data_IF_703239677430
#
_entry.id   IF_703239677430
#
_cell.length_a   1.000
_cell.length_b   1.000
_cell.length_c   1.000
_cell.angle_alpha   90.00
_cell.angle_beta   90.00
_cell.angle_gamma   90.00
#
_symmetry.space_group_name_H-M   'P 1'
#
loop_
_entity.id
_entity.type
_entity.pdbx_description
1 polymer ?
#
# COMPACT_ATOMS: atom_id res chain seq x y z
N UNK A 1 2.52 24.22 -6.13
CA UNK A 1 2.75 22.64 -5.88
C UNK A 1 1.38 22.27 -5.14
N UNK A 2 1.11 20.95 -4.94
CA UNK A 2 0.07 20.31 -4.38
C UNK A 2 1.21 19.28 -3.28
N UNK A 3 0.91 19.53 -2.12
CA UNK A 3 1.93 19.10 -1.02
C UNK A 3 1.64 17.65 -0.96
N UNK A 4 2.55 16.76 0.13
CA UNK A 4 2.43 15.37 0.04
C UNK A 4 1.09 15.41 1.32
N UNK A 5 0.12 13.84 1.25
CA UNK A 5 -0.29 13.90 2.76
C UNK A 5 0.67 13.35 4.16
N UNK A 6 0.06 13.56 5.07
CA UNK A 6 0.88 13.30 5.79
C UNK A 6 1.24 11.94 6.05
N UNK A 7 0.49 10.65 5.46
CA UNK A 7 0.93 9.54 4.99
C UNK A 7 2.33 9.11 4.41
N UNK A 8 1.89 10.26 3.16
CA UNK A 8 2.91 10.07 2.11
C UNK A 8 4.43 10.74 2.69
N UNK A 9 4.03 11.75 3.34
CA UNK A 9 5.67 12.52 3.63
C UNK A 9 6.29 11.63 4.66
N UNK A 10 5.69 11.11 5.83
CA UNK A 10 6.48 9.48 6.30
C UNK A 10 7.26 8.97 5.18
N UNK A 11 6.30 8.16 4.35
CA UNK A 11 7.31 7.61 3.28
C UNK A 11 8.53 8.05 2.45
N UNK A 12 7.28 9.12 2.02
CA UNK A 12 8.73 9.83 1.55
C UNK A 12 10.30 10.10 2.11
N UNK A 13 9.93 10.62 3.51
CA UNK A 13 11.37 10.49 4.17
C UNK A 13 12.00 9.68 4.94
N UNK A 14 11.55 8.94 5.16
CA UNK A 14 11.96 7.18 4.73
C UNK A 14 12.80 6.82 3.49
N UNK A 15 11.99 6.61 2.34
CA UNK A 15 12.72 6.62 1.08
C UNK A 15 13.98 7.76 0.97
N UNK A 16 14.14 8.46 1.48
CA UNK A 16 15.28 9.37 1.43
C UNK A 16 16.42 9.17 2.72
N UNK A 17 16.00 9.14 3.83
CA UNK A 17 16.48 8.65 4.86
C UNK A 17 17.18 7.02 4.66
N UNK A 18 16.90 6.60 3.87
CA UNK A 18 17.33 4.81 3.78
C UNK A 18 17.66 4.45 2.04
N UNK A 19 17.32 5.45 1.18
CA UNK A 19 17.30 5.33 -0.17
C UNK A 19 16.67 4.10 -0.94
N UNK A 20 16.45 3.80 -1.96
CA UNK A 20 15.29 2.96 -2.47
C UNK A 20 15.28 1.64 -1.98
N UNK A 21 14.03 0.76 -1.47
CA UNK A 21 14.12 -0.20 -1.08
C UNK A 21 12.86 -0.83 -1.17
N UNK A 22 12.50 -2.24 -0.97
CA UNK A 22 11.50 -2.75 -1.51
C UNK A 22 10.06 -2.83 0.09
N UNK A 23 11.04 -2.13 1.24
CA UNK A 23 10.28 -2.41 2.18
C UNK A 23 8.79 -1.77 2.77
N UNK A 24 8.30 -0.96 1.43
CA UNK A 24 7.04 -0.11 1.51
C UNK A 24 6.49 -0.88 0.36
N UNK A 25 6.97 -1.79 -0.30
CA UNK A 25 6.10 -2.91 -1.66
C UNK A 25 4.51 -3.55 -1.25
N UNK A 26 4.06 -3.03 -2.36
CA UNK A 26 2.57 -3.88 -1.65
C UNK A 26 2.25 -4.54 -3.16
N UNK A 27 2.71 -6.32 -3.27
CA UNK A 27 2.59 -7.41 -4.33
C UNK A 27 1.05 -7.64 -4.72
N UNK A 28 0.50 -7.96 -5.11
CA UNK A 28 -0.91 -8.13 -5.61
C UNK A 28 -0.87 -9.16 -6.76
N UNK A 29 -1.02 -10.85 -5.85
CA UNK A 29 -0.30 -11.98 -7.16
C UNK A 29 -1.88 -12.65 -7.55
N UNK A 30 -2.25 -12.13 -9.14
CA UNK A 30 -3.27 -13.02 -9.27
C UNK A 30 -3.09 -14.24 -10.22
N UNK A 31 -3.50 -15.51 -9.61
CA UNK A 31 -3.84 -16.95 -11.14
C UNK A 31 -4.98 -16.59 -11.66
N UNK A 32 -4.36 -16.48 -13.09
CA UNK A 32 -5.40 -16.19 -14.20
C UNK A 32 -5.39 -17.64 -14.73
N UNK A 33 -6.85 -18.36 -15.26
CA UNK A 33 -6.88 -19.69 -15.86
C UNK A 33 -7.81 -19.42 -16.88
N UNK A 34 -8.05 -19.91 -18.53
CA UNK A 34 -8.38 -19.78 -19.40
C UNK A 34 -7.41 -18.87 -20.24
N UNK A 35 -8.45 -18.54 -21.57
CA UNK A 35 -7.59 -17.74 -22.65
C UNK A 35 -7.58 -16.50 -22.15
N UNK A 36 -6.57 -15.82 -21.46
CA UNK A 36 -6.37 -14.03 -21.21
C UNK A 36 -5.46 -13.73 -22.19
N UNK A 37 -6.89 -12.69 -22.57
CA UNK A 37 -6.16 -11.57 -23.22
C UNK A 37 -4.91 -10.47 -22.84
N UNK A 38 -3.57 -10.92 -23.11
CA UNK A 38 -2.44 -10.32 -22.96
C UNK A 38 -2.34 -8.51 -22.80
N UNK A 39 -3.42 -7.85 -23.86
CA UNK A 39 -2.79 -6.80 -24.31
C UNK A 39 -4.42 -5.65 -23.89
N UNK A 40 -5.81 -6.92 -23.63
CA UNK A 40 -7.22 -6.34 -23.12
C UNK A 40 -6.73 -5.71 -21.18
N UNK A 41 -5.75 -6.86 -20.82
CA UNK A 41 -5.51 -7.02 -19.60
C UNK A 41 -4.17 -5.34 -19.68
N UNK A 42 -3.60 -5.54 -20.04
CA UNK A 42 -2.49 -4.18 -20.38
C UNK A 42 -3.12 -3.07 -20.38
N UNK A 43 -4.03 -2.70 -21.21
CA UNK A 43 -5.22 -1.69 -21.80
C UNK A 43 -5.99 -1.21 -20.40
N UNK A 44 -6.31 -2.39 -19.90
CA UNK A 44 -7.20 -2.45 -18.81
C UNK A 44 -6.32 -1.61 -17.55
N UNK A 45 -5.50 -2.32 -17.41
CA UNK A 45 -4.41 -1.21 -16.22
C UNK A 45 -4.33 -0.06 -16.50
N UNK A 46 -3.62 0.57 -17.79
CA UNK A 46 -3.56 1.71 -18.23
C UNK A 46 -4.68 2.22 -18.06
N UNK A 47 -6.26 2.12 -18.16
CA UNK A 47 -7.15 2.69 -17.82
C UNK A 47 -7.58 2.89 -16.30
N UNK A 48 -7.40 1.79 -15.54
CA UNK A 48 -7.64 1.97 -14.06
C UNK A 48 -6.33 2.92 -13.40
N UNK A 49 -4.92 3.25 -14.56
CA UNK A 49 -4.24 4.23 -13.87
C UNK A 49 -4.56 5.33 -14.21
N UNK A 50 -5.28 5.90 -15.60
CA UNK A 50 -5.66 7.34 -15.92
C UNK A 50 -6.72 7.25 -15.11
N UNK A 51 -7.32 6.26 -14.30
CA UNK A 51 -8.51 6.71 -13.19
C UNK A 51 -8.26 7.09 -12.24
N UNK A 52 -7.45 6.99 -11.30
CA UNK A 52 -6.85 6.90 -10.00
C UNK A 52 -5.70 7.74 -9.87
N UNK A 53 -5.45 8.76 -9.78
CA UNK A 53 -4.29 9.83 -10.10
C UNK A 53 -3.28 9.35 -9.24
N UNK A 54 -3.45 8.87 -8.34
CA UNK A 54 -2.50 8.26 -7.21
C UNK A 54 -1.50 7.46 -7.79
N UNK A 55 -1.83 6.35 -8.63
CA UNK A 55 -1.13 5.36 -9.20
C UNK A 55 -0.57 5.58 -10.85
N UNK A 56 0.11 6.97 -11.08
CA UNK A 56 0.57 8.19 -11.76
C UNK A 56 0.67 9.60 -11.23
N UNK A 57 1.04 9.31 -9.76
CA UNK A 57 1.85 10.63 -9.40
C UNK A 57 3.08 9.95 -8.71
N UNK A 58 4.22 10.91 -9.05
CA UNK A 58 5.37 10.76 -8.81
C UNK A 58 5.58 12.04 -7.46
N UNK A 59 6.65 11.88 -6.88
CA UNK A 59 6.77 12.88 -5.76
C UNK A 59 8.18 13.40 -5.43
N UNK A 60 8.35 14.52 -6.74
CA UNK A 60 10.14 15.11 -6.73
C UNK A 60 10.32 15.88 -5.67
N UNK A 61 10.97 16.86 -5.23
CA UNK A 61 11.74 17.40 -4.73
C UNK A 61 12.07 18.76 -5.39
N UNK A 62 11.41 20.16 -4.75
CA UNK A 62 12.05 21.36 -5.08
C UNK A 62 12.32 22.31 -3.95
N UNK A 63 13.68 22.85 -4.00
CA UNK A 63 13.71 23.53 -2.66
C UNK A 63 13.94 23.22 -1.46
N UNK A 64 13.85 21.66 -1.39
CA UNK A 64 13.83 20.65 -0.06
C UNK A 64 13.26 20.20 0.11
N UNK A 65 11.44 20.52 -0.66
CA UNK A 65 10.56 20.05 0.09
C UNK A 65 9.58 19.15 -1.22
N UNK A 66 9.16 18.33 -0.96
CA UNK A 66 8.46 17.07 -1.67
C UNK A 66 7.12 17.56 -2.09
N UNK A 67 6.76 17.29 -2.99
CA UNK A 67 5.23 17.57 -3.73
C UNK A 67 4.84 16.20 -4.80
N UNK A 68 3.64 16.40 -5.10
CA UNK A 68 2.41 15.53 -5.30
C UNK A 68 2.44 16.20 -7.06
N UNK A 69 3.23 15.29 -7.78
CA UNK A 69 3.40 15.79 -9.47
C UNK A 69 2.14 14.59 -9.94
N UNK A 70 1.16 14.52 -10.40
CA UNK A 70 0.09 14.03 -11.27
C UNK A 70 0.00 14.10 -12.59
N UNK A 71 0.90 13.13 -13.02
CA UNK A 71 1.12 13.08 -14.76
C UNK A 71 0.17 13.06 -15.38
N UNK A 72 -0.08 13.77 -16.29
CA UNK A 72 -0.83 13.66 -17.64
C UNK A 72 -1.23 12.30 -18.19
N UNK A 73 -2.36 11.28 -18.17
CA UNK A 73 -2.44 10.17 -19.31
C UNK A 73 -1.66 9.74 -20.71
N UNK A 74 -1.21 11.00 -21.43
CA UNK A 74 -0.04 10.66 -22.17
C UNK A 74 1.15 10.80 -21.83
N UNK A 75 1.64 10.99 -20.75
CA UNK A 75 2.69 11.43 -19.68
C UNK A 75 3.25 10.22 -18.95
N UNK A 76 2.58 9.48 -18.57
CA UNK A 76 3.06 7.86 -17.74
C UNK A 76 3.27 7.12 -18.74
N UNK A 77 4.38 5.93 -18.35
CA UNK A 77 4.23 4.61 -18.95
C UNK A 77 3.76 3.47 -18.33
N UNK A 78 2.98 3.06 -18.54
CA UNK A 78 2.80 1.73 -17.60
C UNK A 78 4.16 0.82 -17.81
N UNK A 79 4.59 0.52 -16.91
CA UNK A 79 5.54 -0.96 -17.18
C UNK A 79 5.07 -2.13 -17.23
N UNK A 80 4.88 -2.80 -18.11
CA UNK A 80 4.81 -3.71 -18.25
C UNK A 80 5.58 -4.94 -18.81
N UNK A 81 5.75 -6.38 -18.14
CA UNK A 81 6.68 -7.16 -18.45
C UNK A 81 6.01 -8.65 -18.87
N UNK A 82 5.91 -9.14 -19.84
CA UNK A 82 5.18 -10.35 -20.24
C UNK A 82 6.15 -11.68 -20.65
N UNK A 83 6.58 -12.34 -19.93
CA UNK A 83 7.75 -13.63 -20.27
C UNK A 83 6.68 -14.90 -19.92
N UNK A 84 7.14 -15.85 -20.55
CA UNK A 84 7.18 -17.38 -20.00
C UNK A 84 8.11 -17.54 -18.53
N UNK A 85 7.43 -18.14 -17.53
CA UNK A 85 8.00 -18.65 -16.49
C UNK A 85 7.24 -20.00 -16.35
N UNK A 86 8.39 -21.44 -16.01
CA UNK A 86 7.73 -22.69 -15.42
C UNK A 86 7.56 -22.68 -14.03
N UNK A 87 6.40 -23.51 -13.58
CA UNK A 87 5.77 -23.32 -12.31
C UNK A 87 6.89 -23.56 -11.00
N UNK A 88 8.27 -24.19 -11.28
CA UNK A 88 9.15 -24.06 -10.24
C UNK A 88 9.59 -22.78 -10.17
N UNK A 89 10.19 -22.07 -11.06
CA UNK A 89 10.38 -20.71 -11.59
C UNK A 89 9.75 -19.72 -10.66
N UNK A 90 8.79 -20.10 -10.70
CA UNK A 90 7.51 -18.81 -10.30
C UNK A 90 7.60 -18.25 -9.19
N UNK A 91 7.66 -18.87 -7.99
CA UNK A 91 8.34 -18.29 -6.67
C UNK A 91 9.65 -17.45 -6.25
N UNK A 92 10.45 -17.94 -7.45
CA UNK A 92 11.71 -16.88 -7.30
C UNK A 92 11.47 -15.94 -8.59
N UNK A 93 10.91 -15.83 -9.16
CA UNK A 93 10.48 -14.38 -10.12
C UNK A 93 9.41 -13.78 -10.01
N UNK A 94 8.74 -14.38 -8.81
CA UNK A 94 7.54 -13.34 -7.99
C UNK A 94 8.63 -12.53 -7.19
N UNK A 95 9.37 -13.08 -5.95
CA UNK A 95 10.47 -12.76 -4.87
C UNK A 95 11.25 -11.59 -6.06
N UNK A 96 11.74 -11.84 -6.92
CA UNK A 96 12.81 -11.01 -7.60
C UNK A 96 11.78 -9.88 -7.97
N UNK A 97 10.42 -10.31 -8.41
CA UNK A 97 9.52 -9.02 -9.05
C UNK A 97 9.35 -7.86 -7.82
N UNK A 98 9.10 -8.53 -6.68
CA UNK A 98 8.74 -8.11 -5.37
C UNK A 98 9.36 -7.41 -4.92
N UNK A 99 10.90 -7.69 -5.12
CA UNK A 99 11.76 -6.72 -4.63
C UNK A 99 12.19 -5.37 -5.51
N UNK A 100 11.48 -5.71 -6.18
CA UNK A 100 12.00 -3.90 -7.18
C UNK A 100 12.06 -2.38 -6.26
N UNK A 101 12.67 -1.39 -6.63
CA UNK A 101 13.00 -0.58 -5.72
C UNK A 101 12.52 0.42 -6.72
N UNK A 102 11.46 1.30 -6.18
CA UNK A 102 10.96 2.75 -6.97
C UNK A 102 11.84 3.49 -6.58
N UNK A 103 12.03 4.68 -7.51
CA UNK A 103 12.77 5.74 -7.76
C UNK A 103 11.01 6.95 -7.45
N UNK A 104 10.93 7.06 -6.25
CA UNK A 104 9.82 7.93 -6.31
C UNK A 104 9.69 9.02 -6.69
N UNK A 105 10.90 10.15 -7.15
CA UNK A 105 10.90 11.00 -8.09
C UNK A 105 10.70 10.67 -9.65
N UNK A 106 10.64 9.68 -9.99
CA UNK A 106 10.72 9.76 -11.36
C UNK A 106 9.89 8.54 -12.15
N UNK A 107 9.87 7.18 -10.84
CA UNK A 107 8.60 6.50 -11.00
C UNK A 107 7.43 6.38 -10.75
N UNK A 108 6.34 5.99 -11.89
CA UNK A 108 5.07 5.64 -11.04
C UNK A 108 5.28 4.79 -10.45
N UNK A 109 4.06 4.86 -8.98
CA UNK A 109 4.11 4.00 -7.99
C UNK A 109 3.43 2.57 -8.32
N UNK A 110 3.38 2.09 -9.71
CA UNK A 110 2.70 0.75 -9.99
C UNK A 110 3.41 -0.17 -11.47
N UNK A 111 3.88 -1.16 -11.19
CA UNK A 111 4.55 -2.23 -12.34
C UNK A 111 3.40 -3.10 -12.36
N UNK A 112 3.47 -4.08 -13.11
CA UNK A 112 2.85 -5.14 -13.62
C UNK A 112 3.49 -6.12 -14.65
N UNK A 113 3.64 -7.45 -14.01
CA UNK A 113 4.01 -8.82 -14.69
C UNK A 113 2.95 -9.30 -15.06
N UNK A 114 3.56 -10.00 -15.95
CA UNK A 114 1.99 -11.06 -16.56
C UNK A 114 3.64 -12.48 -16.96
N UNK A 115 3.35 -13.33 -16.03
CA UNK A 115 3.93 -14.65 -15.89
C UNK A 115 3.12 -15.22 -16.42
N UNK A 116 3.66 -15.89 -17.96
CA UNK A 116 2.70 -17.23 -18.70
C UNK A 116 3.10 -18.29 -18.56
N UNK A 117 2.57 -19.21 -17.67
CA UNK A 117 3.31 -20.80 -17.34
C UNK A 117 2.73 -21.71 -18.03
N UNK A 118 1.39 -21.47 -18.97
CA UNK A 118 0.58 -22.24 -20.17
C UNK A 118 0.02 -21.54 -20.99
N UNK A 119 -0.43 -21.97 -22.35
CA UNK A 119 -1.73 -20.94 -22.94
C UNK A 119 -2.37 -20.83 -22.27
N UNK A 120 -3.21 -21.43 -21.50
CA UNK A 120 -4.54 -20.84 -20.36
C UNK A 120 -4.00 -21.02 -19.50
N UNK A 121 -3.10 -20.57 -18.69
CA UNK A 121 -2.19 -20.30 -17.53
C UNK A 121 -1.43 -18.81 -17.22
N UNK A 122 -2.00 -17.76 -16.41
CA UNK A 122 -0.96 -17.07 -16.10
C UNK A 122 -0.92 -16.45 -14.91
N UNK A 123 0.36 -16.06 -14.15
CA UNK A 123 0.06 -15.09 -13.16
C UNK A 123 0.43 -13.74 -13.53
N UNK A 124 -0.61 -12.80 -12.94
CA UNK A 124 -0.64 -11.58 -13.15
C UNK A 124 0.16 -11.20 -11.70
N UNK A 125 1.21 -10.20 -11.90
CA UNK A 125 1.46 -9.87 -10.51
C UNK A 125 1.50 -8.30 -10.61
N UNK A 126 1.02 -7.69 -9.60
CA UNK A 126 0.92 -6.16 -9.46
C UNK A 126 1.64 -5.24 -8.58
N UNK A 127 2.95 -5.14 -8.54
CA UNK A 127 3.24 -4.37 -7.50
C UNK A 127 3.03 -2.43 -7.37
N UNK A 128 2.87 -2.23 -6.48
CA UNK A 128 2.69 -1.03 -6.06
C UNK A 128 3.22 -0.52 -4.64
N UNK A 129 3.44 0.39 -4.93
CA UNK A 129 4.57 1.51 -3.80
C UNK A 129 2.96 1.65 -2.92
N UNK A 130 3.61 1.34 -1.26
CA UNK A 130 2.19 1.58 -0.24
C UNK A 130 2.56 3.59 -0.44
N UNK A 131 3.48 4.32 -0.88
CA UNK A 131 2.66 5.46 -1.04
C UNK A 131 1.90 6.19 -2.00
N UNK A 132 1.42 5.18 -2.77
CA UNK A 132 0.02 5.26 -3.49
C UNK A 132 -1.22 4.92 -3.15
N UNK A 133 -0.95 3.66 -2.25
CA UNK A 133 -2.32 3.13 -2.01
C UNK A 133 -2.15 2.33 -0.64
N UNK A 134 -3.07 1.43 0.03
CA UNK A 134 -3.15 0.78 1.06
C UNK A 134 -3.89 -0.26 1.22
N UNK A 135 -4.38 -1.32 2.09
CA UNK A 135 -4.52 -2.04 2.04
C UNK A 135 -6.36 -2.24 1.48
N UNK A 136 -7.01 -1.23 1.79
CA UNK A 136 -7.99 -0.80 1.56
C UNK A 136 -8.57 -0.45 -0.17
N UNK A 137 -7.31 0.04 -0.39
CA UNK A 137 -7.44 0.12 -1.69
C UNK A 137 -7.32 -0.66 -2.99
N UNK A 138 -6.87 -1.84 -2.02
CA UNK A 138 -6.91 -3.45 -2.65
C UNK A 138 -8.27 -3.89 -3.38
N UNK A 139 -9.21 -3.51 -2.75
CA UNK A 139 -10.54 -4.19 -3.51
C UNK A 139 -10.98 -3.15 -4.80
N UNK A 140 -10.85 -1.38 -4.65
CA UNK A 140 -11.16 -0.63 -5.94
C UNK A 140 -10.35 -1.44 -7.05
N UNK A 141 -9.22 -1.34 -6.50
CA UNK A 141 -8.18 -1.48 -7.72
C UNK A 141 -8.67 -3.34 -8.31
N UNK A 142 -9.02 -3.95 -7.52
CA UNK A 142 -8.89 -5.18 -8.23
C UNK A 142 -10.16 -5.29 -9.32
N UNK A 143 -11.72 -4.64 -8.38
CA UNK A 143 -12.66 -4.43 -9.42
C UNK A 143 -12.58 -3.27 -10.27
N UNK A 144 -11.77 -2.71 -10.39
CA UNK A 144 -11.80 -1.37 -11.63
C UNK A 144 -11.33 -2.31 -13.04
N UNK A 145 -10.15 -2.94 -12.15
CA UNK A 145 -9.47 -3.77 -13.25
C UNK A 145 -9.98 -4.98 -13.95
N UNK A 146 -11.22 -5.90 -13.21
CA UNK A 146 -11.86 -6.51 -13.83
C UNK A 146 -12.86 -5.87 -14.72
N UNK A 147 -13.48 -4.77 -14.44
CA UNK A 147 -14.55 -3.91 -15.34
C UNK A 147 -14.02 -3.48 -16.37
N UNK A 148 -12.79 -3.13 -16.01
CA UNK A 148 -12.13 -2.48 -17.46
C UNK A 148 -11.02 -3.38 -18.51
N UNK A 149 -10.84 -4.45 -17.75
CA UNK A 149 -10.39 -5.88 -18.79
C UNK A 149 -11.68 -6.26 -19.46
N UNK A 150 -12.85 -6.28 -18.60
CA UNK A 150 -14.35 -7.08 -19.33
C UNK A 150 -14.55 -5.86 -20.48
N UNK A 151 -14.80 -4.52 -20.33
CA UNK A 151 -14.56 -3.65 -21.70
C UNK A 151 -13.47 -3.94 -22.79
N UNK A 152 -12.07 -4.09 -22.39
CA UNK A 152 -11.20 -4.25 -23.42
C UNK A 152 -11.42 -5.76 -24.02
N UNK A 153 -11.92 -6.50 -22.84
CA UNK A 153 -11.94 -7.77 -24.34
C UNK A 153 -12.85 -7.67 -25.65
N UNK A 154 -14.21 -6.82 -24.68
CA UNK A 154 -15.34 -6.43 -25.64
C UNK A 154 -14.80 -5.38 -26.72
N UNK A 155 -14.05 -4.62 -27.01
CA UNK A 155 -12.93 -3.59 -27.52
C UNK A 155 -13.54 -2.20 -27.50
N UNK A 156 -14.22 -2.48 -26.13
CA UNK A 156 -14.78 -1.10 -25.66
C UNK A 156 -14.39 -0.45 -24.27
N UNK A 157 -14.52 0.90 -24.41
CA UNK A 157 -13.14 1.56 -23.39
C UNK A 157 -14.70 1.41 -21.81
N UNK A 158 -14.22 1.10 -21.01
CA UNK A 158 -14.53 0.93 -19.57
C UNK A 158 -16.03 2.49 -19.39
N UNK A 159 -17.00 1.71 -18.67
CA UNK A 159 -17.96 2.64 -18.59
C UNK A 159 -18.05 2.94 -17.23
N UNK A 160 -17.33 3.58 -16.60
CA UNK A 160 -17.73 4.30 -15.21
C UNK A 160 -17.82 5.87 -14.96
N UNK A 161 -18.67 6.21 -13.38
CA UNK A 161 -18.79 7.33 -13.40
C UNK A 161 -17.20 8.05 -12.77
N UNK A 162 -17.50 9.27 -13.39
CA UNK A 162 -15.84 9.90 -12.50
C UNK A 162 -16.20 9.50 -11.00
N UNK A 163 -14.81 10.23 -10.65
CA UNK A 163 -14.48 10.01 -9.09
C UNK A 163 -15.26 11.31 -8.49
N UNK A 164 -15.59 11.75 -7.82
CA UNK A 164 -16.00 13.09 -7.26
C UNK A 164 -14.67 13.58 -6.40
N UNK A 165 -13.72 13.00 -6.42
CA UNK A 165 -12.54 13.69 -5.51
C UNK A 165 -11.57 12.31 -5.52
N UNK A 166 -10.51 12.95 -5.75
CA UNK A 166 -9.21 12.43 -5.90
C UNK A 166 -8.28 12.66 -4.96
N UNK A 167 -7.19 11.54 -4.77
CA UNK A 167 -6.20 11.69 -3.69
C UNK A 167 -5.58 12.88 -3.17
N UNK A 168 -5.18 13.66 -4.51
CA UNK A 168 -5.09 15.21 -3.97
C UNK A 168 -6.14 15.93 -3.18
N UNK A 169 -7.43 16.00 -3.81
CA UNK A 169 -8.58 16.41 -2.77
C UNK A 169 -8.30 16.00 -1.53
N UNK A 170 -8.62 14.48 -1.22
CA UNK A 170 -8.20 14.56 0.20
C UNK A 170 -6.75 14.87 0.52
N UNK A 171 -5.37 15.03 0.23
CA UNK A 171 -4.56 15.77 0.62
C UNK A 171 -4.69 17.58 0.72
N UNK A 172 -5.71 18.07 0.56
CA UNK A 172 -5.89 19.20 0.60
C UNK A 172 -6.65 19.51 2.11
N UNK A 173 -7.52 18.43 1.76
CA UNK A 173 -8.68 18.74 2.46
C UNK A 173 -8.17 18.24 3.92
N UNK A 174 -6.90 17.05 4.33
CA UNK A 174 -6.81 17.11 5.68
C UNK A 174 -5.78 17.74 5.98
N UNK A 175 -5.32 18.86 4.67
CA UNK A 175 -4.77 20.07 5.42
C UNK A 175 -5.76 21.15 6.04
N UNK A 176 -6.84 21.50 5.03
CA UNK A 176 -7.74 22.53 5.54
C UNK A 176 -8.17 21.89 7.31
N UNK A 177 -8.59 20.71 7.44
CA UNK A 177 -9.49 19.99 8.36
C UNK A 177 -8.28 20.39 9.67
N UNK A 178 -6.86 19.82 9.77
CA UNK A 178 -6.68 19.84 10.59
C UNK A 178 -6.09 21.84 11.31
N UNK A 179 -5.71 22.45 9.86
CA UNK A 179 -5.44 23.96 10.53
C UNK A 179 -4.30 23.50 10.45
N UNK A 180 -3.22 25.28 10.62
CA UNK A 180 -2.00 25.56 10.87
C UNK A 180 -1.60 24.58 12.18
N UNK A 181 -0.56 25.05 11.81
CA UNK A 181 -0.08 24.27 13.04
C UNK A 181 0.98 25.41 13.95
N UNK A 182 1.02 26.23 14.01
CA UNK A 182 1.61 27.46 14.34
C UNK A 182 0.41 28.43 15.01
N UNK A 183 -1.25 27.72 14.80
CA UNK A 183 -2.17 28.39 15.33
C UNK A 183 -2.42 26.92 16.49
N UNK A 184 -2.49 27.83 17.74
CA UNK A 184 -2.65 26.94 18.83
C UNK A 184 -4.09 26.46 19.32
N UNK A 185 -5.33 27.01 18.77
CA UNK A 185 -6.60 27.05 18.47
C UNK A 185 -7.18 25.83 17.33
N UNK A 186 -5.95 25.33 16.75
CA UNK A 186 -6.02 24.70 15.37
C UNK A 186 -6.29 23.18 15.87
N UNK A 187 -7.27 22.44 15.08
CA UNK A 187 -7.40 20.68 15.28
C UNK A 187 -5.98 20.39 15.60
N UNK A 188 -4.89 20.69 14.61
CA UNK A 188 -3.49 19.94 14.74
C UNK A 188 -2.94 20.29 16.03
N UNK A 189 -2.69 21.53 16.71
CA UNK A 189 -2.19 21.61 18.03
C UNK A 189 -3.13 20.90 19.17
N UNK A 190 -3.89 20.70 19.20
CA UNK A 190 -5.30 19.95 20.30
C UNK A 190 -4.52 18.65 20.43
N UNK A 191 -4.52 18.41 19.00
CA UNK A 191 -4.42 16.97 19.07
C UNK A 191 -2.64 16.01 19.39
N UNK A 192 -1.97 17.30 18.74
CA UNK A 192 -0.45 17.27 18.75
C UNK A 192 -0.07 17.16 20.54
N UNK A 193 -1.12 18.20 21.45
CA UNK A 193 -1.06 18.51 22.62
C UNK A 193 -1.57 17.30 23.22
N UNK A 194 -2.28 16.65 22.73
CA UNK A 194 -3.43 15.40 23.28
C UNK A 194 -1.97 14.18 23.57
N UNK A 195 -1.77 14.32 22.27
CA UNK A 195 -0.49 12.86 22.11
C UNK A 195 0.57 13.11 22.69
N UNK A 196 1.49 14.14 22.75
CA UNK A 196 2.36 14.55 23.32
C UNK A 196 2.23 14.41 24.88
N UNK A 197 0.94 14.41 25.26
CA UNK A 197 0.45 14.11 26.89
C UNK A 197 0.43 12.12 27.21
N UNK A 198 -0.37 11.77 26.39
CA UNK A 198 -0.47 10.30 26.33
C UNK A 198 0.82 9.50 26.30
N UNK A 199 1.91 10.19 24.87
CA UNK A 199 3.00 9.37 25.08
C UNK A 199 4.03 9.68 25.73
N UNK A 200 4.00 11.19 27.55
CA UNK A 200 4.98 11.39 28.09
C UNK A 200 5.19 10.24 28.70
N UNK A 201 7.03 10.43 29.09
CA UNK A 201 7.87 9.33 29.88
C UNK A 201 7.54 7.64 29.33
N UNK A 202 6.94 7.45 28.07
CA UNK A 202 7.58 5.93 27.68
C UNK A 202 8.78 6.16 27.14
N UNK A 203 9.57 4.45 27.55
CA UNK A 203 10.88 4.15 27.28
C UNK A 203 11.42 4.84 26.05
N UNK A 204 12.20 4.89 25.56
CA UNK A 204 12.79 5.27 24.43
C UNK A 204 13.03 3.92 23.72
N UNK A 205 13.54 2.87 24.25
CA UNK A 205 13.10 1.23 23.32
C UNK A 205 12.03 0.09 24.33
N UNK A 206 11.49 -0.65 23.78
CA UNK A 206 11.01 -1.43 24.10
C UNK A 206 11.58 -2.94 23.35
N UNK A 207 12.05 -3.67 24.94
CA UNK A 207 12.86 -4.52 24.70
C UNK A 207 12.08 -5.65 24.70
N UNK A 208 12.79 -7.07 24.14
CA UNK A 208 11.91 -8.03 23.92
C UNK A 208 12.84 -9.13 24.62
N UNK A 209 12.82 -10.98 24.80
CA UNK A 209 13.85 -11.59 24.08
C UNK A 209 14.31 -12.07 23.06
N UNK A 210 15.06 -11.30 22.38
CA UNK A 210 15.25 -11.48 21.14
C UNK A 210 17.33 -12.83 20.94
N UNK A 211 17.06 -13.15 19.98
CA UNK A 211 17.85 -14.58 19.81
C UNK A 211 19.57 -13.64 19.26
N UNK A 212 19.30 -12.12 19.01
CA UNK A 212 20.39 -12.13 18.52
C UNK A 212 20.29 -10.47 18.98
N UNK A 213 21.75 -9.61 19.13
CA UNK A 213 21.27 -8.09 19.58
C UNK A 213 21.09 -7.57 18.13
N UNK A 214 20.31 -6.19 18.87
CA UNK A 214 20.03 -4.94 17.45
C UNK A 214 20.90 -4.19 17.17
N UNK A 215 21.10 -4.57 15.71
CA UNK A 215 22.35 -3.84 14.53
C UNK A 215 21.92 -2.66 14.64
N UNK A 216 23.01 -1.78 14.40
CA UNK A 216 22.74 -0.31 14.24
C UNK A 216 22.06 0.12 12.95
N UNK A 217 21.73 -0.57 11.98
CA UNK A 217 21.05 -0.58 10.87
C UNK A 217 20.30 -1.16 10.48
N UNK A 218 18.91 -1.11 10.39
CA UNK A 218 18.21 -2.27 9.93
C UNK A 218 18.27 -2.46 8.56
N UNK A 219 18.33 -4.09 8.66
CA UNK A 219 18.47 -4.93 7.33
C UNK A 219 16.81 -5.28 6.86
N UNK A 220 16.16 -4.80 7.53
CA UNK A 220 14.35 -4.87 7.07
C UNK A 220 13.93 -5.95 6.43
N UNK A 221 14.76 -7.15 6.44
CA UNK A 221 14.46 -8.88 6.20
C UNK A 221 13.56 -9.25 7.27
N UNK A 222 12.47 -9.71 7.08
CA UNK A 222 11.29 -10.72 8.11
C UNK A 222 11.03 -11.66 7.26
N UNK A 223 10.36 -12.65 8.37
CA UNK A 223 9.15 -13.48 7.84
C UNK A 223 8.17 -13.37 8.59
N UNK A 224 7.07 -14.23 7.80
CA UNK A 224 5.73 -14.46 8.13
C UNK A 224 5.61 -16.02 9.05
N UNK A 225 4.89 -15.85 10.03
CA UNK A 225 4.43 -17.07 11.16
C UNK A 225 2.98 -16.82 11.32
N UNK A 226 2.52 -18.18 10.27
CA UNK A 226 1.09 -17.92 10.36
C UNK A 226 0.19 -19.21 11.62
N UNK A 227 -0.50 -18.86 12.20
CA UNK A 227 -1.26 -19.21 13.47
C UNK A 227 -2.74 -19.21 13.59
N UNK A 228 -3.68 -20.23 13.85
CA UNK A 228 -4.69 -19.67 13.96
C UNK A 228 -5.71 -20.17 15.09
N UNK A 229 -6.35 -19.43 15.58
CA UNK A 229 -7.27 -19.64 16.68
C UNK A 229 -8.11 -20.13 16.45
N UNK A 230 -8.66 -21.91 16.94
CA UNK A 230 -9.61 -22.75 16.89
C UNK A 230 -11.33 -21.55 17.00
N UNK A 231 -12.37 -22.48 16.61
CA UNK A 231 -13.28 -21.62 16.78
C UNK A 231 -13.65 -21.42 18.19
N UNK A 232 -13.44 -22.37 19.01
CA UNK A 232 -14.32 -22.71 20.28
C UNK A 232 -13.20 -21.32 21.06
N UNK A 233 -11.95 -20.77 21.10
CA UNK A 233 -11.42 -20.35 21.38
C UNK A 233 -11.93 -18.43 20.90
N UNK A 234 -12.37 -19.00 19.53
CA UNK A 234 -13.00 -17.62 19.06
C UNK A 234 -13.99 -17.35 19.68
N UNK A 235 -14.86 -18.40 20.05
CA UNK A 235 -16.50 -18.08 20.86
C UNK A 235 -16.04 -16.87 21.63
N UNK A 236 -14.81 -17.90 22.56
CA UNK A 236 -14.53 -17.58 24.24
C UNK A 236 -14.24 -16.19 23.77
N UNK A 237 -13.47 -15.90 22.99
CA UNK A 237 -13.32 -13.75 22.76
C UNK A 237 -13.98 -13.23 22.90
N UNK A 238 -14.81 -13.86 21.68
CA UNK A 238 -16.50 -12.89 21.85
C UNK A 238 -17.47 -13.13 22.73
N UNK A 239 -17.39 -14.19 23.61
CA UNK A 239 -18.47 -14.07 24.72
C UNK A 239 -17.75 -13.10 25.73
N UNK A 240 -15.78 -12.93 25.78
CA UNK A 240 -15.34 -11.85 27.03
C UNK A 240 -15.50 -10.47 26.88
N UNK A 241 -15.25 -10.36 24.94
CA UNK A 241 -16.03 -8.94 24.81
C UNK A 241 -17.18 -8.56 25.22
N UNK A 242 -18.25 -9.48 24.99
CA UNK A 242 -19.71 -8.71 25.07
C UNK A 242 -19.39 -8.54 27.05
N UNK A 243 -19.28 -9.48 27.83
CA UNK A 243 -19.35 -9.13 28.65
C UNK A 243 -18.26 -8.11 29.69
N UNK A 244 -17.26 -7.57 29.14
CA UNK A 244 -16.31 -6.72 29.39
C UNK A 244 -16.51 -5.20 28.83
N UNK A 245 -17.61 -5.46 28.28
CA UNK A 245 -18.14 -3.57 27.18
C UNK A 245 -17.40 -3.87 26.53
N UNK A 246 -16.13 -4.27 25.49
CA UNK A 246 -15.06 -4.60 24.97
C UNK A 246 -15.11 -5.06 23.40
N UNK A 247 -14.27 -4.77 22.57
CA UNK A 247 -14.03 -5.12 21.18
C UNK A 247 -13.23 -6.27 21.74
N UNK A 248 -13.47 -7.48 20.32
CA UNK A 248 -12.52 -8.22 19.91
C UNK A 248 -11.49 -7.95 20.15
N UNK A 249 -11.08 -6.58 19.78
CA UNK A 249 -9.81 -5.87 19.19
C UNK A 249 -8.98 -5.52 20.56
N UNK A 250 -9.96 -5.18 21.55
CA UNK A 250 -9.51 -4.66 22.54
C UNK A 250 -9.02 -6.02 23.38
N UNK A 251 -9.72 -7.07 23.62
CA UNK A 251 -9.51 -8.63 24.63
C UNK A 251 -8.16 -8.50 23.60
N UNK A 252 -7.68 -9.23 22.39
CA UNK A 252 -7.03 -9.19 22.00
C UNK A 252 -5.06 -8.26 22.16
N UNK A 253 -6.12 -7.08 21.81
CA UNK A 253 -4.73 -6.15 22.45
C UNK A 253 -4.47 -6.49 23.89
N UNK A 254 -4.90 -6.59 24.84
CA UNK A 254 -4.49 -6.67 25.92
C UNK A 254 -3.92 -8.19 26.07
N UNK A 255 -4.54 -9.06 25.65
CA UNK A 255 -3.49 -10.56 25.60
C UNK A 255 -2.14 -10.19 24.96
N UNK A 256 -1.88 -9.24 23.81
CA UNK A 256 -0.71 -9.25 23.45
C UNK A 256 -0.10 -8.15 24.36
N UNK A 257 -0.87 -7.52 25.36
CA UNK A 257 0.18 -6.95 26.43
C UNK A 257 0.65 -7.51 27.15
N UNK A 258 -0.46 -8.68 27.59
CA UNK A 258 0.02 -9.13 29.14
C UNK A 258 1.09 -10.32 28.36
N UNK A 259 1.15 -10.75 27.20
CA UNK A 259 2.46 -11.29 26.61
C UNK A 259 3.64 -10.73 26.63
N UNK A 260 3.55 -9.72 26.22
CA UNK A 260 5.02 -8.84 26.05
C UNK A 260 5.41 -8.41 27.45
N UNK A 261 4.31 -8.20 28.43
CA UNK A 261 4.99 -7.42 29.88
C UNK A 261 5.80 -8.54 30.25
#
# INVERSE_FOLDING_TARGET
MIPLSFAQRRLWFLHKLEGPSATYNMPLTLRLKGDVDAEALRAALRDVMERHESLRTVFPEVDGEPHQLVLPADAFDLVWESRPVSEDELPRALDSAARHTFDLSSDVPLRAWLFRLRPDECVLMLLMHHIAGDGWSMAPLTRDLVEAYTARVEQRDPEWSELPVQYVDYTLWQRELLGDETDPESVFSEQVDYWRAELAGLPEQVTFPTDRPRPATAGYEGAQLTFELDAELHRGLVGLARRSDSTVFMVLQAGMAALLT
#
